data_IF_233462996301
#
_entry.id   IF_233462996301
#
_cell.length_a   1.000
_cell.length_b   1.000
_cell.length_c   1.000
_cell.angle_alpha   90.00
_cell.angle_beta   90.00
_cell.angle_gamma   90.00
#
_symmetry.space_group_name_H-M   'P 1'
#
loop_
_entity.id
_entity.type
_entity.pdbx_description
1 polymer ?
#
# COMPACT_ATOMS: atom_id res chain seq x y z
N UNK A 1 -10.08 -11.94 3.69
CA UNK A 1 -8.91 -11.15 4.32
C UNK A 1 -10.32 -10.25 5.86
N UNK A 2 -9.88 -9.53 6.65
CA UNK A 2 -10.63 -8.96 7.40
C UNK A 2 -10.34 -7.27 7.20
N UNK A 3 -10.97 -6.60 6.65
CA UNK A 3 -11.12 -5.20 6.64
C UNK A 3 -10.73 -4.87 8.27
N UNK A 4 -9.95 -3.66 7.93
CA UNK A 4 -9.74 -2.84 9.42
C UNK A 4 -8.43 -3.52 10.40
N UNK A 5 -7.41 -4.08 9.85
CA UNK A 5 -6.28 -4.81 10.79
C UNK A 5 -5.40 -3.32 10.45
N UNK A 6 -5.62 -2.59 10.20
CA UNK A 6 -4.60 -1.23 10.35
C UNK A 6 -3.64 -1.24 8.74
N UNK A 7 -3.98 -1.78 7.68
CA UNK A 7 -3.07 -1.41 6.86
C UNK A 7 -2.28 -0.72 6.05
N UNK A 8 -3.52 0.26 6.18
CA UNK A 8 -3.64 1.91 5.54
C UNK A 8 -2.91 2.82 6.10
N UNK A 9 -3.09 2.25 8.06
CA UNK A 9 -2.33 3.17 8.95
C UNK A 9 -1.16 2.64 9.13
N UNK A 10 -0.82 1.34 8.64
CA UNK A 10 0.67 0.96 8.38
C UNK A 10 1.34 1.76 7.48
N UNK A 11 0.96 1.89 6.13
CA UNK A 11 1.75 1.95 5.10
C UNK A 11 1.68 3.38 4.68
N UNK A 12 0.98 4.30 5.40
CA UNK A 12 0.50 6.02 5.22
C UNK A 12 2.16 6.17 6.96
N UNK A 13 2.10 5.73 7.64
CA UNK A 13 2.58 6.17 8.90
C UNK A 13 3.99 5.84 8.39
N UNK A 14 4.64 4.48 7.75
CA UNK A 14 5.57 3.85 6.96
C UNK A 14 6.45 4.98 6.15
N UNK A 15 5.87 5.26 5.11
CA UNK A 15 6.21 6.20 4.31
C UNK A 15 6.45 7.29 4.80
N UNK A 16 5.41 7.96 5.84
CA UNK A 16 6.15 9.28 5.97
C UNK A 16 7.27 9.33 7.67
N UNK A 17 6.92 8.35 7.88
CA UNK A 17 8.20 7.93 8.90
C UNK A 17 9.89 8.08 8.15
N UNK A 18 9.45 7.36 7.27
CA UNK A 18 10.68 7.44 6.73
C UNK A 18 11.30 8.27 5.79
N UNK A 19 10.02 9.34 4.93
CA UNK A 19 10.38 10.12 4.15
C UNK A 19 11.15 11.17 5.20
N UNK A 20 10.94 11.50 6.56
CA UNK A 20 10.75 12.43 7.48
C UNK A 20 12.17 12.34 8.24
N UNK A 21 11.94 10.75 8.44
CA UNK A 21 13.13 10.99 9.63
C UNK A 21 14.68 10.19 8.83
N UNK A 22 14.28 9.62 7.68
CA UNK A 22 15.72 9.02 7.38
C UNK A 22 15.82 9.95 5.42
N UNK A 23 15.00 10.63 5.64
CA UNK A 23 15.34 11.53 4.06
C UNK A 23 15.00 11.10 2.95
N UNK A 24 14.50 9.50 3.26
CA UNK A 24 14.69 8.69 1.89
C UNK A 24 13.41 8.88 1.17
N UNK A 25 13.54 8.80 -0.21
CA UNK A 25 12.53 9.42 -1.11
C UNK A 25 11.32 8.18 -1.47
N UNK A 26 10.35 8.69 -0.88
CA UNK A 26 9.02 7.66 -0.87
C UNK A 26 8.28 7.76 -2.14
N UNK A 27 7.31 6.69 -2.50
CA UNK A 27 6.05 6.99 -3.10
C UNK A 27 4.98 6.34 -2.26
N UNK A 28 4.03 6.60 -2.02
CA UNK A 28 3.10 5.58 -2.05
C UNK A 28 1.93 5.97 -2.98
N UNK A 29 1.43 4.26 -3.32
CA UNK A 29 0.44 4.17 -4.43
C UNK A 29 -0.90 3.81 -3.77
N UNK A 30 -2.12 4.04 -3.88
CA UNK A 30 -3.52 3.87 -3.14
C UNK A 30 -3.87 3.19 -4.02
N UNK A 31 -3.54 1.85 -3.87
CA UNK A 31 -4.42 1.34 -4.67
C UNK A 31 -6.49 0.38 -4.32
N UNK A 32 -6.47 1.03 -2.95
CA UNK A 32 -7.79 0.48 -2.31
C UNK A 32 -8.74 1.53 -2.88
N UNK A 33 -10.12 0.97 -3.64
CA UNK A 33 -10.81 1.62 -4.33
C UNK A 33 -11.67 2.57 -3.54
N UNK A 34 -11.53 2.33 -2.08
CA UNK A 34 -11.94 2.78 -0.94
C UNK A 34 -11.14 4.49 -0.45
N UNK A 35 -9.87 4.70 -1.41
CA UNK A 35 -8.90 5.23 -1.04
C UNK A 35 -8.28 6.22 0.34
N UNK A 36 -8.49 5.51 0.70
CA UNK A 36 -8.63 5.51 3.05
C UNK A 36 -6.84 5.84 2.67
N UNK A 37 -5.91 5.75 2.16
CA UNK A 37 -4.61 6.10 1.83
C UNK A 37 -4.41 7.32 1.23
N UNK A 38 -5.17 7.95 0.49
CA UNK A 38 -5.30 9.27 -0.27
C UNK A 38 -5.51 10.83 1.15
N UNK A 39 -6.66 10.08 1.30
CA UNK A 39 -7.61 10.78 2.40
C UNK A 39 -6.79 11.44 4.02
N UNK A 40 -5.83 10.22 3.84
CA UNK A 40 -4.64 10.82 5.26
C UNK A 40 -3.76 11.92 4.80
N UNK A 41 -3.78 12.48 3.60
CA UNK A 41 -2.77 13.44 3.11
C UNK A 41 -3.19 14.48 2.34
N UNK A 42 -4.88 14.43 1.91
CA UNK A 42 -5.46 15.59 1.26
C UNK A 42 -6.71 15.96 2.04
N UNK A 43 -6.93 16.49 2.45
CA UNK A 43 -8.70 17.09 2.93
C UNK A 43 -9.88 16.87 1.54
N UNK A 44 -10.50 16.79 2.54
CA UNK A 44 -11.93 16.52 0.86
C UNK A 44 -11.74 17.68 0.13
N UNK A 45 -11.81 19.11 -0.23
CA UNK A 45 -11.95 20.03 -0.52
C UNK A 45 -10.52 20.18 -1.32
N UNK A 46 -9.35 19.56 -1.12
CA UNK A 46 -8.10 19.59 -1.83
C UNK A 46 -8.35 18.72 -2.82
N UNK A 47 -8.92 17.31 -2.63
CA UNK A 47 -9.13 16.44 -3.34
C UNK A 47 -9.66 16.10 -4.37
N UNK A 48 -11.20 16.92 -4.20
CA UNK A 48 -11.77 17.48 -5.19
C UNK A 48 -11.23 18.64 -6.25
N UNK A 49 -10.92 19.47 -5.88
CA UNK A 49 -10.17 20.41 -6.24
C UNK A 49 -8.72 20.01 -7.04
N UNK A 50 -7.86 18.91 -6.61
CA UNK A 50 -6.87 18.42 -6.85
C UNK A 50 -7.34 18.03 -8.59
N UNK A 51 -8.31 16.57 -8.05
CA UNK A 51 -9.12 15.85 -9.29
C UNK A 51 -9.99 16.63 -10.76
N UNK A 52 -10.46 18.09 -10.34
CA UNK A 52 -11.19 18.88 -11.17
C UNK A 52 -9.76 19.66 -11.94
N UNK A 53 -8.44 19.90 -10.96
CA UNK A 53 -7.44 20.65 -12.35
C UNK A 53 -7.03 19.31 -13.25
N UNK A 54 -7.52 18.07 -13.15
CA UNK A 54 -7.40 17.23 -14.30
C UNK A 54 -5.74 16.24 -13.67
N UNK A 55 -5.52 16.40 -12.22
CA UNK A 55 -4.22 16.10 -11.64
C UNK A 55 -4.52 14.32 -11.86
N UNK A 56 -3.60 13.63 -11.84
CA UNK A 56 -3.26 12.28 -12.56
C UNK A 56 -4.09 11.69 -10.89
N UNK A 57 -4.17 10.14 -11.08
CA UNK A 57 -5.13 9.08 -10.05
C UNK A 57 -4.26 8.01 -10.66
N UNK A 58 -4.70 6.72 -9.70
CA UNK A 58 -4.22 5.59 -9.86
C UNK A 58 -5.06 5.18 -11.22
N UNK A 59 -6.03 5.79 -11.01
CA UNK A 59 -7.08 5.12 -12.32
C UNK A 59 -6.70 6.13 -13.68
N UNK A 60 -5.62 7.11 -13.75
CA UNK A 60 -4.70 7.52 -15.27
C UNK A 60 -4.41 6.06 -15.79
N UNK A 61 -3.49 5.34 -14.69
CA UNK A 61 -2.55 4.11 -15.26
C UNK A 61 -3.69 3.30 -15.76
N UNK A 62 -5.12 2.63 -15.23
CA UNK A 62 -6.09 1.71 -16.18
C UNK A 62 -7.16 2.14 -17.15
N UNK A 63 -6.66 3.16 -17.58
CA UNK A 63 -7.90 3.86 -18.33
C UNK A 63 -7.14 3.23 -19.50
N UNK A 64 -8.00 3.09 -20.36
CA UNK A 64 -7.95 1.88 -21.85
C UNK A 64 -8.33 3.55 -23.05
N UNK A 65 -7.01 3.37 -23.73
CA UNK A 65 -7.83 4.29 -25.06
C UNK A 65 -9.38 3.67 -25.39
N UNK A 66 -9.78 5.11 -25.48
CA UNK A 66 -11.45 4.88 -25.92
C UNK A 66 -11.25 4.56 -27.57
N UNK A 67 -10.97 2.92 -27.72
CA UNK A 67 -11.43 2.63 -29.00
C UNK A 67 -12.66 3.64 -29.76
N UNK A 68 -12.17 4.49 -30.36
CA UNK A 68 -13.30 5.08 -31.50
C UNK A 68 -13.34 3.61 -32.74
N UNK A 69 -14.91 3.13 -32.43
CA UNK A 69 -14.77 2.97 -33.58
C UNK A 69 -15.57 3.72 -34.79
N UNK A 70 -14.43 4.05 -35.60
CA UNK A 70 -14.75 5.10 -36.33
C UNK A 70 -16.42 4.87 -37.37
N UNK A 71 -17.10 5.67 -37.20
CA UNK A 71 -17.94 6.49 -38.52
C UNK A 71 -17.96 7.68 -38.37
N UNK A 72 -17.25 8.54 -39.15
CA UNK A 72 -17.42 10.08 -39.99
C UNK A 72 -17.59 10.94 -38.87
N UNK A 73 -16.64 11.88 -38.81
CA UNK A 73 -16.71 13.28 -38.46
C UNK A 73 -15.91 13.67 -36.85
N UNK A 74 -14.58 13.92 -37.50
CA UNK A 74 -14.34 15.40 -36.52
C UNK A 74 -13.95 15.12 -35.20
N UNK A 75 -13.95 14.05 -34.72
CA UNK A 75 -13.61 13.75 -33.07
C UNK A 75 -12.55 13.45 -32.51
N UNK A 76 -11.63 14.45 -32.03
CA UNK A 76 -10.32 14.09 -31.19
C UNK A 76 -10.47 12.64 -30.41
N UNK A 77 -9.10 12.01 -30.83
CA UNK A 77 -8.99 11.07 -30.21
C UNK A 77 -8.43 11.49 -28.88
N UNK A 78 -9.01 11.36 -27.81
CA UNK A 78 -8.70 11.50 -26.45
C UNK A 78 -7.23 10.18 -26.34
N UNK A 79 -6.32 10.53 -26.40
CA UNK A 79 -5.11 9.48 -26.31
C UNK A 79 -4.87 9.11 -25.06
N UNK A 80 -4.72 7.90 -24.43
CA UNK A 80 -4.05 7.32 -23.51
C UNK A 80 -2.51 8.40 -22.84
N UNK A 81 -2.52 8.86 -21.87
CA UNK A 81 -1.61 9.87 -21.15
C UNK A 81 -0.19 8.71 -20.95
N UNK A 82 0.59 8.79 -21.88
CA UNK A 82 2.07 8.54 -20.96
C UNK A 82 2.44 8.21 -19.98
N UNK A 83 2.46 6.95 -19.29
CA UNK A 83 3.62 6.78 -18.14
C UNK A 83 4.09 7.83 -17.99
N UNK A 84 5.32 8.17 -18.63
CA UNK A 84 6.33 9.40 -18.46
C UNK A 84 5.48 10.50 -18.17
N UNK A 85 4.35 10.53 -18.52
CA UNK A 85 3.69 12.12 -18.15
C UNK A 85 2.87 12.07 -17.50
N UNK A 86 2.53 10.78 -16.59
CA UNK A 86 1.59 10.66 -15.18
C UNK A 86 2.62 11.03 -13.96
N UNK A 87 2.08 12.06 -13.24
CA UNK A 87 2.72 12.43 -12.24
C UNK A 87 2.09 12.42 -10.87
N UNK A 88 3.08 11.75 -10.05
CA UNK A 88 2.61 11.49 -8.87
C UNK A 88 2.59 12.87 -7.92
N UNK A 89 1.69 13.14 -7.28
CA UNK A 89 1.38 14.49 -6.23
C UNK A 89 2.55 14.31 -5.12
N UNK A 90 3.38 15.45 -4.96
CA UNK A 90 4.34 16.07 -4.00
C UNK A 90 3.77 16.38 -2.87
N UNK A 91 4.07 15.93 -1.57
CA UNK A 91 3.12 16.04 -0.49
C UNK A 91 4.45 16.81 0.44
N UNK A 92 6.04 16.34 0.23
CA UNK A 92 6.82 16.83 0.96
C UNK A 92 8.27 16.57 0.32
N UNK A 93 8.84 16.87 0.70
CA UNK A 93 10.14 17.21 -0.44
C UNK A 93 10.74 15.62 -0.67
N UNK A 94 10.79 14.69 0.25
CA UNK A 94 10.63 13.37 -0.15
C UNK A 94 9.69 12.46 -0.02
N UNK A 95 8.54 12.92 0.10
CA UNK A 95 7.23 12.27 0.29
C UNK A 95 6.17 12.57 -0.87
N UNK A 96 6.07 11.41 -1.81
CA UNK A 96 5.36 11.67 -3.06
C UNK A 96 4.39 10.71 -3.18
N UNK A 97 2.61 10.99 -3.25
CA UNK A 97 1.51 9.79 -3.61
C UNK A 97 1.28 10.20 -5.07
N UNK A 98 0.62 9.00 -5.21
CA UNK A 98 -0.23 7.94 -6.93
C UNK A 98 -1.88 8.01 -5.83
N UNK A 99 -2.72 9.12 -5.80
CA UNK A 99 -3.87 9.24 -5.06
C UNK A 99 -4.53 7.87 -5.68
N UNK A 100 -5.79 7.48 -4.86
CA UNK A 100 -6.68 6.36 -5.07
C UNK A 100 -7.52 7.25 -5.60
N UNK A 101 -8.25 6.58 -6.05
CA UNK A 101 -9.74 7.06 -6.67
C UNK A 101 -10.98 6.09 -6.75
N UNK A 102 -12.15 6.57 -6.09
CA UNK A 102 -13.30 5.23 -6.35
C UNK A 102 -13.85 5.05 -7.70
N UNK A 103 -13.22 5.86 -8.24
CA UNK A 103 -13.57 5.09 -10.32
C UNK A 103 -12.41 3.99 -10.53
N UNK A 104 -11.80 3.44 -9.66
CA UNK A 104 -11.27 2.05 -9.77
C UNK A 104 -12.21 0.84 -9.95
N UNK A 105 -13.09 1.07 -8.80
CA UNK A 105 -14.54 0.20 -9.19
C UNK A 105 -15.27 0.24 -10.79
N UNK A 106 -15.11 1.35 -11.25
CA UNK A 106 -15.79 1.18 -12.80
C UNK A 106 -14.63 0.82 -13.55
N UNK A 107 -13.44 0.84 -13.51
CA UNK A 107 -12.55 0.34 -14.11
C UNK A 107 -12.55 -1.26 -13.84
N UNK A 108 -12.66 -2.07 -12.45
CA UNK A 108 -12.77 -3.26 -12.62
C UNK A 108 -13.71 -3.94 -13.35
N UNK A 109 -14.98 -3.31 -13.46
CA UNK A 109 -15.60 -4.03 -14.29
C UNK A 109 -15.41 -3.98 -15.88
N UNK A 110 -14.59 -3.49 -16.49
CA UNK A 110 -14.23 -3.48 -17.66
C UNK A 110 -13.74 -4.60 -18.45
N UNK A 111 -13.56 -5.16 -19.72
CA UNK A 111 -13.26 -6.40 -19.67
C UNK A 111 -12.05 -5.60 -20.43
N UNK A 112 -10.59 -6.38 -20.14
CA UNK A 112 -9.55 -5.94 -20.97
C UNK A 112 -8.16 -6.63 -20.73
N UNK A 113 -7.45 -7.48 -21.28
CA UNK A 113 -6.29 -7.73 -21.05
C UNK A 113 -4.84 -6.85 -20.52
N UNK A 114 -4.39 -7.33 -19.46
CA UNK A 114 -2.69 -6.90 -19.51
C UNK A 114 -2.82 -5.70 -18.45
N UNK A 115 -3.84 -5.37 -17.82
CA UNK A 115 -4.45 -5.09 -16.56
C UNK A 115 -3.27 -4.40 -15.46
N UNK A 116 -2.88 -6.03 -15.07
CA UNK A 116 -2.05 -6.78 -13.91
C UNK A 116 -0.64 -5.78 -13.79
N UNK A 117 -0.47 -5.61 -14.96
CA UNK A 117 1.38 -5.14 -15.06
C UNK A 117 1.14 -3.87 -15.31
N UNK A 118 -0.16 -3.05 -15.65
CA UNK A 118 0.11 -1.68 -15.25
C UNK A 118 0.70 -0.73 -14.69
N UNK A 119 0.49 -1.08 -13.30
CA UNK A 119 0.93 -0.50 -12.45
C UNK A 119 2.88 -0.82 -11.84
N UNK A 120 2.83 -2.16 -12.63
CA UNK A 120 4.57 -2.41 -12.70
C UNK A 120 5.09 -1.47 -13.44
N UNK A 121 4.70 -1.19 -14.88
CA UNK A 121 5.03 -0.57 -16.25
C UNK A 121 5.27 1.12 -15.88
N UNK A 122 4.45 1.67 -14.93
CA UNK A 122 4.55 2.83 -14.84
C UNK A 122 5.38 2.82 -13.54
N UNK A 123 5.10 1.93 -12.33
CA UNK A 123 6.81 2.63 -11.55
C UNK A 123 8.10 2.39 -12.43
N UNK A 124 7.65 1.18 -13.32
CA UNK A 124 9.73 1.48 -14.27
C UNK A 124 9.62 2.48 -14.87
N UNK A 125 8.89 3.31 -15.20
CA UNK A 125 8.89 4.28 -15.98
C UNK A 125 9.20 5.66 -15.14
N UNK A 126 8.53 5.52 -13.71
CA UNK A 126 8.42 6.51 -12.97
C UNK A 126 10.03 7.04 -12.54
N UNK A 127 10.08 5.53 -12.22
CA UNK A 127 11.50 5.52 -11.36
C UNK A 127 12.76 6.08 -11.90
N UNK A 128 12.48 5.54 -13.40
CA UNK A 128 13.79 6.74 -14.26
C UNK A 128 13.82 7.82 -14.10
N UNK A 129 12.57 8.63 -13.62
CA UNK A 129 13.01 10.11 -13.71
C UNK A 129 12.94 10.07 -11.96
N UNK A 130 12.37 9.62 -11.17
CA UNK A 130 12.09 9.90 -9.72
C UNK A 130 13.34 9.45 -8.71
N UNK A 131 13.66 8.06 -9.18
CA UNK A 131 14.57 7.40 -8.13
C UNK A 131 14.27 7.63 -6.67
N UNK A 132 13.27 6.44 -6.64
CA UNK A 132 12.81 6.42 -5.49
C UNK A 132 13.31 5.52 -4.56
N UNK A 133 13.41 5.88 -3.39
CA UNK A 133 14.56 4.76 -2.79
C UNK A 133 13.31 3.87 -2.26
N UNK A 134 12.39 3.97 -1.84
CA UNK A 134 11.01 2.88 -1.89
C UNK A 134 9.63 3.55 -2.55
N UNK A 135 9.04 2.21 -3.08
CA UNK A 135 7.75 2.30 -3.18
C UNK A 135 5.98 1.79 -2.39
N UNK A 136 5.57 2.35 -1.81
CA UNK A 136 4.57 1.65 -0.62
C UNK A 136 3.29 1.60 -1.72
N UNK A 137 2.66 0.03 -1.61
CA UNK A 137 1.46 0.00 -2.38
C UNK A 137 0.75 -0.37 -1.02
N UNK A 138 -0.48 0.61 -0.55
CA UNK A 138 -1.96 0.47 -0.26
C UNK A 138 -2.92 -0.19 -1.11
N UNK A 139 -3.73 -1.77 -0.29
CA UNK A 139 -4.01 -2.71 -1.04
C UNK A 139 -5.65 -2.79 -0.55
N UNK A 140 -6.54 -3.03 -1.47
CA UNK A 140 -7.77 -3.30 -0.31
C UNK A 140 -8.18 -4.57 -0.03
N UNK A 141 -8.66 -4.68 0.93
CA UNK A 141 -8.42 -6.46 2.00
C UNK A 141 -9.01 -7.45 1.24
N UNK A 142 -9.28 -7.47 0.02
CA UNK A 142 -9.93 -8.72 -0.67
C UNK A 142 -9.22 -9.09 -1.81
N UNK A 143 -8.66 -10.11 -2.07
CA UNK A 143 -8.09 -10.77 -3.42
C UNK A 143 -9.29 -10.21 -4.81
N UNK A 144 -8.19 -9.04 -5.26
CA UNK A 144 -8.76 -8.45 -6.51
C UNK A 144 -7.88 -8.02 -7.58
N UNK A 145 -8.39 -7.51 -8.92
CA UNK A 145 -7.41 -7.19 -9.44
C UNK A 145 -6.53 -6.22 -9.51
N UNK A 146 -6.66 -5.19 -8.38
CA UNK A 146 -5.81 -4.09 -7.58
C UNK A 146 -4.71 -4.77 -7.10
N UNK A 147 -4.73 -5.80 -5.97
CA UNK A 147 -4.00 -6.62 -5.42
C UNK A 147 -2.98 -7.77 -5.70
N UNK A 148 -3.81 -7.67 -7.03
CA UNK A 148 -2.79 -8.90 -8.03
C UNK A 148 -1.92 -8.00 -8.42
N UNK A 149 -2.08 -6.75 -9.60
CA UNK A 149 -1.22 -5.25 -9.99
C UNK A 149 -0.56 -4.88 -8.90
N UNK A 150 -0.70 -4.89 -7.56
CA UNK A 150 0.12 -4.26 -6.76
C UNK A 150 1.04 -5.71 -6.05
N UNK A 151 0.96 -6.96 -6.18
CA UNK A 151 1.60 -7.58 -5.93
C UNK A 151 2.65 -8.13 -7.10
N UNK A 152 2.00 -8.01 -8.29
CA UNK A 152 3.07 -8.06 -9.30
C UNK A 152 4.71 -6.68 -9.47
N UNK A 153 4.06 -5.86 -9.08
CA UNK A 153 4.62 -4.51 -8.76
C UNK A 153 5.65 -4.59 -7.51
N UNK A 154 5.44 -5.26 -6.97
CA UNK A 154 6.11 -5.46 -5.90
C UNK A 154 7.10 -5.98 -5.47
N UNK A 155 8.41 -6.29 -4.76
CA UNK A 155 9.45 -7.14 -4.37
C UNK A 155 9.27 -7.55 -2.96
N UNK A 156 8.49 -6.96 -2.44
CA UNK A 156 8.54 -7.60 -1.00
C UNK A 156 7.00 -7.34 -0.66
N UNK A 157 6.49 -7.98 0.20
CA UNK A 157 5.19 -7.82 0.97
C UNK A 157 4.93 -7.79 3.14
N UNK A 158 4.07 -6.94 3.57
CA UNK A 158 3.98 -6.80 4.68
C UNK A 158 2.79 -7.24 5.29
N UNK A 159 2.66 -8.39 6.21
CA UNK A 159 1.45 -8.32 6.73
C UNK A 159 1.04 -7.89 7.98
N UNK A 160 0.49 -6.74 7.91
CA UNK A 160 -0.32 -6.57 9.57
C UNK A 160 -1.68 -7.57 9.80
N UNK A 161 -1.45 -7.49 11.36
CA UNK A 161 -2.24 -8.59 11.80
C UNK A 161 -2.53 -8.27 13.07
N UNK A 162 -4.26 -7.88 13.14
CA UNK A 162 -5.12 -7.27 14.39
C UNK A 162 -4.98 -9.12 15.06
N UNK A 163 -4.37 -8.82 16.60
CA UNK A 163 -4.56 -9.90 17.56
C UNK A 163 -6.17 -10.18 17.78
N UNK A 164 -6.12 -10.99 17.33
CA UNK A 164 -8.33 -11.49 16.72
C UNK A 164 -7.80 -13.10 16.62
N UNK A 165 -8.83 -13.92 16.52
CA UNK A 165 -8.68 -15.09 16.46
C UNK A 165 -8.69 -15.72 14.98
N UNK A 166 -9.67 -14.87 14.15
CA UNK A 166 -10.34 -15.04 13.01
C UNK A 166 -9.25 -14.62 12.38
N UNK A 167 -8.20 -13.94 12.35
CA UNK A 167 -7.27 -13.14 12.06
C UNK A 167 -6.20 -14.46 11.35
N UNK A 168 -5.81 -15.54 12.25
CA UNK A 168 -4.72 -16.36 12.10
C UNK A 168 -5.21 -17.29 10.56
N UNK A 169 -6.30 -18.13 10.36
CA UNK A 169 -7.08 -18.06 8.94
C UNK A 169 -6.93 -17.54 8.27
N UNK A 170 -6.99 -16.12 7.96
CA UNK A 170 -6.88 -14.93 7.08
C UNK A 170 -5.30 -15.20 6.57
N UNK A 171 -4.55 -15.00 7.33
CA UNK A 171 -2.97 -15.11 7.18
C UNK A 171 -2.54 -16.08 6.43
N UNK A 172 -3.24 -17.14 6.90
CA UNK A 172 -3.04 -18.66 6.06
C UNK A 172 -3.29 -18.67 4.71
N UNK A 173 -4.69 -18.31 4.02
CA UNK A 173 -5.28 -17.76 3.18
C UNK A 173 -4.61 -16.76 2.22
N UNK A 174 -4.11 -15.60 2.80
CA UNK A 174 -3.50 -15.02 2.17
C UNK A 174 -2.19 -15.25 1.62
N UNK A 175 -1.45 -15.65 2.47
CA UNK A 175 -0.25 -16.68 1.60
C UNK A 175 -0.78 -17.72 0.39
N UNK A 176 -1.76 -18.39 0.51
CA UNK A 176 -2.64 -19.13 -0.50
C UNK A 176 -2.34 -18.45 -1.37
N UNK A 177 -3.25 -17.41 -1.33
CA UNK A 177 -3.41 -16.48 -2.67
C UNK A 177 -2.72 -15.79 -3.51
N UNK A 178 -1.67 -15.24 -2.54
CA UNK A 178 -0.14 -15.05 -2.68
C UNK A 178 0.67 -15.52 -3.55
N UNK A 179 0.95 -17.09 -2.87
CA UNK A 179 1.57 -17.97 -3.98
C UNK A 179 1.23 -18.66 -4.85
N UNK A 180 -0.05 -18.69 -4.87
CA UNK A 180 -0.63 -19.60 -6.28
C UNK A 180 -0.91 -18.10 -7.36
N UNK A 181 -1.22 -16.49 -6.86
CA UNK A 181 -1.06 -16.12 -7.76
C UNK A 181 0.28 -15.21 -8.46
N UNK A 182 0.95 -15.35 -7.48
CA UNK A 182 2.67 -15.64 -8.50
C UNK A 182 3.29 -16.41 -8.92
N UNK A 183 2.75 -17.70 -9.02
CA UNK A 183 2.89 -19.26 -9.44
C UNK A 183 2.31 -19.01 -10.92
N UNK A 184 1.59 -18.60 -11.03
CA UNK A 184 0.61 -17.86 -12.19
C UNK A 184 1.68 -17.00 -13.29
N UNK A 185 2.23 -16.32 -12.42
CA UNK A 185 2.58 -15.11 -13.29
C UNK A 185 4.56 -15.54 -13.45
N UNK A 186 4.50 -16.52 -12.68
CA UNK A 186 6.56 -16.83 -12.28
C UNK A 186 6.74 -15.50 -11.54
N UNK A 187 6.27 -15.06 -10.63
CA UNK A 187 6.77 -13.83 -10.09
C UNK A 187 7.01 -14.01 -8.48
N UNK A 188 8.87 -13.73 -8.79
CA UNK A 188 8.90 -13.60 -6.88
C UNK A 188 9.05 -12.77 -6.18
N UNK A 189 8.23 -13.03 -4.78
CA UNK A 189 7.87 -11.95 -3.66
C UNK A 189 8.08 -12.33 -2.37
N UNK A 190 9.05 -11.96 -1.78
CA UNK A 190 9.29 -11.88 -0.64
C UNK A 190 8.83 -11.52 0.61
N UNK A 191 8.28 -12.21 1.55
CA UNK A 191 7.91 -11.67 2.87
C UNK A 191 9.02 -10.68 3.53
N UNK A 192 8.86 -9.68 4.04
CA UNK A 192 9.67 -8.76 5.02
C UNK A 192 8.89 -8.21 5.78
N UNK A 193 7.75 -8.82 6.55
CA UNK A 193 7.24 -9.16 7.91
C UNK A 193 5.68 -9.35 8.14
N UNK A 194 5.92 -9.87 9.45
CA UNK A 194 4.34 -10.08 10.13
C UNK A 194 4.10 -8.91 11.07
N UNK A 195 3.54 -8.13 10.93
CA UNK A 195 3.47 -6.80 11.86
C UNK A 195 1.82 -7.03 13.12
N UNK A 196 2.36 -7.22 13.93
CA UNK A 196 1.11 -6.92 15.16
C UNK A 196 0.76 -5.38 15.04
N UNK A 197 -0.49 -5.40 14.97
CA UNK A 197 -1.25 -4.46 14.66
C UNK A 197 -2.17 -3.96 15.71
N UNK A 198 -3.05 -3.09 16.04
CA UNK A 198 -4.04 -2.25 16.67
C UNK A 198 -3.87 -3.30 18.17
N UNK A 199 -2.62 -3.48 18.49
CA UNK A 199 -2.20 -4.41 20.33
C UNK A 199 -2.74 -3.16 21.31
N UNK A 200 -3.30 -4.32 22.27
CA UNK A 200 -3.77 -4.11 23.48
C UNK A 200 -3.07 -5.31 24.12
N UNK A 201 -1.49 -4.72 24.90
CA UNK A 201 -1.02 -5.63 25.52
C UNK A 201 -0.94 -5.70 26.76
N UNK A 202 -0.62 -6.91 27.14
CA UNK A 202 -1.59 -7.72 28.46
C UNK A 202 -2.81 -7.92 28.47
N UNK A 203 -2.79 -8.11 27.65
CA UNK A 203 -4.43 -8.88 27.32
C UNK A 203 -4.30 -10.53 26.89
N UNK A 204 -5.04 -11.40 27.22
CA UNK A 204 -5.38 -12.31 26.69
C UNK A 204 -5.50 -12.88 25.15
N UNK A 205 -5.78 -11.87 24.65
CA UNK A 205 -6.33 -12.05 23.06
C UNK A 205 -4.66 -11.85 22.37
N UNK A 206 -4.08 -10.65 22.94
CA UNK A 206 -2.62 -10.73 22.43
C UNK A 206 -1.82 -11.75 22.70
N UNK A 207 -1.91 -11.69 23.70
CA UNK A 207 -0.83 -13.28 24.06
C UNK A 207 -0.90 -14.55 23.56
N UNK A 208 -2.18 -14.89 23.72
CA UNK A 208 -2.55 -15.73 22.27
C UNK A 208 -1.83 -16.08 20.90
N UNK A 209 -2.28 -14.65 20.70
CA UNK A 209 -2.00 -14.08 19.22
C UNK A 209 -0.26 -14.21 18.93
N UNK A 210 0.29 -14.24 20.01
CA UNK A 210 1.60 -13.65 19.90
C UNK A 210 2.36 -15.24 20.07
N UNK A 211 1.82 -16.12 20.94
CA UNK A 211 2.14 -17.77 20.94
C UNK A 211 1.82 -18.22 19.63
N UNK A 212 0.69 -17.82 18.69
CA UNK A 212 0.45 -18.79 18.11
C UNK A 212 1.47 -18.66 16.52
N UNK A 213 1.40 -17.25 16.67
CA UNK A 213 2.66 -16.56 15.63
C UNK A 213 4.12 -17.59 15.95
N UNK A 214 4.11 -16.98 17.09
CA UNK A 214 5.75 -17.81 17.63
C UNK A 214 5.56 -19.18 17.62
N UNK A 215 4.94 -20.07 17.62
CA UNK A 215 4.34 -21.48 17.47
C UNK A 215 4.67 -21.97 15.90
N UNK A 216 3.88 -21.29 15.05
CA UNK A 216 3.63 -21.31 14.01
C UNK A 216 4.90 -21.62 12.91
N UNK A 217 5.03 -22.83 12.28
CA UNK A 217 6.58 -22.83 11.34
C UNK A 217 6.80 -22.19 10.33
N UNK A 218 5.83 -21.09 9.83
CA UNK A 218 6.18 -20.35 8.40
C UNK A 218 6.21 -19.25 9.12
N UNK A 219 5.23 -18.65 9.88
CA UNK A 219 5.33 -17.22 10.42
C UNK A 219 6.31 -16.94 11.32
N UNK A 220 6.80 -17.32 12.13
CA UNK A 220 7.54 -17.07 13.61
C UNK A 220 8.63 -16.46 12.90
N UNK A 221 9.25 -16.78 11.71
CA UNK A 221 10.57 -16.77 10.98
C UNK A 221 10.30 -15.23 10.88
N UNK A 222 9.16 -14.58 10.31
CA UNK A 222 8.76 -13.18 9.93
C UNK A 222 8.16 -12.38 10.78
N UNK A 223 8.01 -12.68 12.43
CA UNK A 223 7.46 -11.94 13.01
C UNK A 223 8.14 -10.71 13.58
N UNK A 224 7.67 -9.83 13.34
CA UNK A 224 8.38 -8.54 13.54
C UNK A 224 8.74 -8.29 14.91
N UNK A 225 8.99 -7.77 15.46
CA UNK A 225 9.37 -7.70 17.48
C UNK A 225 8.60 -7.07 17.99
N UNK A 226 8.64 -5.12 17.12
CA UNK A 226 7.55 -4.59 17.77
C UNK A 226 6.59 -4.39 16.87
N UNK A 227 5.70 -3.66 17.50
CA UNK A 227 4.24 -3.98 17.14
C UNK A 227 3.60 -2.27 17.28
N UNK A 228 2.66 -1.83 16.38
CA UNK A 228 1.43 -1.25 16.54
C UNK A 228 0.39 -0.82 17.51
N UNK A 229 0.23 -0.29 18.29
CA UNK A 229 -0.53 -0.22 19.39
C UNK A 229 -1.73 0.23 19.25
N UNK A 230 -2.97 0.33 19.48
CA UNK A 230 -3.91 0.50 19.26
C UNK A 230 -4.29 2.19 19.90
N UNK A 231 -5.16 2.95 19.14
CA UNK A 231 -5.31 3.92 20.06
C UNK A 231 -6.54 4.47 18.98
N UNK A 232 -7.29 4.82 19.68
CA UNK A 232 -8.74 5.03 19.24
C UNK A 232 -8.88 6.78 18.48
N UNK A 233 -7.78 7.25 18.59
CA UNK A 233 -7.58 8.63 18.35
C UNK A 233 -7.40 8.65 16.43
N UNK A 234 -6.28 7.31 16.08
CA UNK A 234 -6.17 7.57 15.14
C UNK A 234 -6.48 7.74 13.78
N UNK A 235 -8.06 6.91 14.17
CA UNK A 235 -8.73 7.52 12.46
C UNK A 235 -8.91 8.98 12.60
N UNK A 236 -9.07 9.97 13.75
CA UNK A 236 -9.06 11.50 14.19
C UNK A 236 -7.95 12.06 13.40
N UNK A 237 -6.45 11.52 13.88
CA UNK A 237 -5.92 11.89 13.50
C UNK A 237 -5.59 11.80 11.96
N UNK A 238 -5.64 10.71 11.36
CA UNK A 238 -5.71 10.30 9.82
C UNK A 238 -6.72 11.41 9.12
N UNK A 239 -7.49 11.79 9.64
CA UNK A 239 -8.62 12.63 9.04
C UNK A 239 -8.03 13.99 8.90
N UNK A 240 -6.92 14.27 9.51
CA UNK A 240 -6.48 15.91 10.15
C UNK A 240 -5.16 15.77 9.47
N UNK A 241 -5.09 14.91 8.72
CA UNK A 241 -3.69 14.37 8.01
C UNK A 241 -2.06 14.70 8.92
N UNK A 242 -2.62 13.99 10.44
CA UNK A 242 -1.49 14.19 11.53
C UNK A 242 -1.20 12.49 11.61
N UNK A 243 0.47 12.77 11.53
CA UNK A 243 0.87 11.28 11.16
C UNK A 243 1.70 10.51 13.19
N UNK A 244 1.64 9.59 13.10
CA UNK A 244 2.03 9.30 14.55
C UNK A 244 3.46 9.81 14.97
N UNK A 245 4.25 10.06 13.64
CA UNK A 245 5.69 10.84 14.00
C UNK A 245 5.13 12.57 14.59
N UNK A 246 3.85 13.01 14.67
CA UNK A 246 3.78 14.59 14.90
C UNK A 246 2.87 14.28 16.17
N UNK A 247 2.46 13.24 16.41
CA UNK A 247 1.50 12.61 18.06
C UNK A 247 2.82 12.78 19.28
N UNK A 248 2.15 13.18 20.73
CA UNK A 248 2.65 13.13 21.52
C UNK A 248 2.32 11.80 22.13
N UNK A 249 2.93 10.75 21.60
CA UNK A 249 2.49 9.37 22.18
C UNK A 249 3.92 8.78 21.85
N UNK A 250 4.59 8.80 22.93
CA UNK A 250 6.19 8.16 23.01
C UNK A 250 6.15 6.66 22.60
N UNK A 251 5.18 5.92 23.23
CA UNK A 251 5.11 4.40 23.23
C UNK A 251 4.40 4.24 21.83
N UNK A 252 3.59 4.80 20.86
CA UNK A 252 2.90 4.29 19.43
C UNK A 252 4.10 5.06 18.61
N UNK A 253 4.81 6.24 18.92
CA UNK A 253 6.01 6.02 17.80
C UNK A 253 7.14 5.06 18.16
N UNK A 254 7.56 4.89 18.95
CA UNK A 254 8.44 3.52 19.25
C UNK A 254 8.32 2.43 18.78
N UNK A 255 7.32 2.12 18.82
CA UNK A 255 6.19 0.65 17.97
C UNK A 255 6.88 0.92 16.57
N UNK A 256 6.15 2.53 16.14
CA UNK A 256 6.05 2.47 14.81
C UNK A 256 7.50 2.13 13.99
N UNK A 257 8.29 3.10 14.91
CA UNK A 257 10.08 3.45 14.27
C UNK A 257 10.63 1.86 14.63
N UNK A 258 10.39 1.20 15.35
CA UNK A 258 10.83 0.03 15.89
C UNK A 258 10.11 -0.98 14.24
N UNK A 259 9.34 -0.88 13.85
CA UNK A 259 8.68 -1.70 12.82
C UNK A 259 9.56 -1.15 11.42
N UNK A 260 9.32 -0.31 11.44
CA UNK A 260 10.19 0.55 10.15
C UNK A 260 11.51 -0.25 9.95
N UNK A 261 12.58 -0.02 11.01
CA UNK A 261 13.43 -0.38 10.88
C UNK A 261 13.63 -1.88 10.75
N UNK A 262 12.71 -2.71 11.51
CA UNK A 262 12.81 -4.07 11.30
C UNK A 262 12.61 -4.58 9.78
N UNK A 263 11.72 -3.86 9.09
CA UNK A 263 11.26 -4.03 8.12
C UNK A 263 11.96 -3.90 6.63
N UNK A 264 12.76 -2.47 6.97
CA UNK A 264 13.78 -2.16 6.37
C UNK A 264 15.00 -3.12 6.46
N UNK A 265 15.79 -3.45 7.59
CA UNK A 265 16.89 -4.24 7.80
C UNK A 265 16.52 -5.99 7.28
N UNK A 266 15.31 -5.79 6.88
CA UNK A 266 15.20 -7.42 6.18
C UNK A 266 15.30 -7.20 5.04
N UNK A 267 14.56 -6.27 4.42
CA UNK A 267 14.66 -5.93 2.76
C UNK A 267 16.79 -5.86 2.74
N UNK A 268 17.10 -4.96 3.75
CA UNK A 268 18.52 -4.62 2.73
C UNK A 268 19.14 -5.97 3.33
N UNK A 269 18.77 -7.12 4.52
CA UNK A 269 19.25 -8.16 4.20
C UNK A 269 19.25 -9.09 2.94
N UNK A 270 17.78 -9.10 2.80
CA UNK A 270 17.45 -9.98 1.15
C UNK A 270 18.29 -9.56 -0.09
N UNK A 271 18.95 -8.19 -0.24
CA UNK A 271 19.18 -7.51 -1.02
C UNK A 271 20.61 -7.66 -0.55
N UNK A 272 21.31 -8.16 -0.42
CA UNK A 272 22.45 -8.45 0.61
C UNK A 272 23.45 -9.94 0.13
N UNK A 273 21.90 -11.13 -0.20
CA UNK A 273 22.36 -12.33 0.02
C UNK A 273 21.88 -12.81 -1.56
N UNK A 274 21.43 -11.66 -2.67
CA UNK A 274 21.27 -12.05 -4.00
C UNK A 274 21.65 -11.20 -4.76
#
# INVERSE_FOLDING_TARGET
MKGGVGKTTLSTNFCYNIAVREGKKVLLVDMDPQFNATQCFFSGDDYIKYCSEGNDTVVSLFQDEKLKVSTVDGAETATRKEYKDMLPYKYKDNLYIMPGNLNLYKVSMASGGGRDFRLKNYLNVSNKVYQFDYVVIDTPPTPSVWMTSALLASDYYVVPVKPDPLSYTGVDLLRAVIDDKMGDYGHTLKCAGLVMTMVERGTIVYNKALEWVSNDKHWSQYLIKKDILKRTNIPKWQLSNTFINDIEDSDLKLGLSGVVTEIIERIDNYEKVN
#
